data_IF_302424773532
#
_entry.id   IF_302424773532
#
_cell.length_a   1.000
_cell.length_b   1.000
_cell.length_c   1.000
_cell.angle_alpha   90.00
_cell.angle_beta   90.00
_cell.angle_gamma   90.00
#
_symmetry.space_group_name_H-M   'P 1'
#
loop_
_entity.id
_entity.type
_entity.pdbx_description
1 polymer ?
#
# COMPACT_ATOMS: atom_id res chain seq x y z
N UNK A 1 -10.89 79.20 -8.25
CA UNK A 1 -9.95 78.80 -6.98
C UNK A 1 -8.83 77.82 -7.88
N UNK A 2 -7.96 78.09 -8.58
CA UNK A 2 -7.16 77.49 -8.88
C UNK A 2 -5.98 76.59 -8.14
N UNK A 3 -6.45 75.04 -7.59
CA UNK A 3 -5.71 74.43 -6.53
C UNK A 3 -4.10 74.39 -7.53
N UNK A 4 -3.05 74.99 -7.01
CA UNK A 4 -1.32 74.74 -7.21
C UNK A 4 -1.68 72.78 -6.95
N UNK A 5 -1.72 72.17 -8.03
CA UNK A 5 -1.49 70.89 -7.71
C UNK A 5 0.07 70.94 -8.01
N UNK A 6 0.54 70.44 -7.12
CA UNK A 6 2.08 69.65 -6.87
C UNK A 6 2.37 69.16 -8.12
N UNK A 7 3.76 69.25 -9.16
CA UNK A 7 4.15 68.14 -9.80
C UNK A 7 4.37 67.06 -9.07
N UNK A 8 4.05 65.45 -10.11
CA UNK A 8 4.20 64.48 -9.51
C UNK A 8 5.75 64.17 -8.95
N UNK A 9 6.17 63.67 -8.00
CA UNK A 9 7.75 62.94 -7.45
C UNK A 9 8.37 62.75 -8.72
N UNK A 10 9.35 63.25 -8.75
CA UNK A 10 10.39 62.67 -10.23
C UNK A 10 10.56 60.87 -9.75
N UNK A 11 10.45 60.40 -11.20
CA UNK A 11 10.88 58.60 -11.84
C UNK A 11 11.59 58.08 -10.73
N UNK A 12 11.52 57.48 -9.46
CA UNK A 12 12.23 56.79 -8.70
C UNK A 12 12.93 55.49 -9.46
N UNK A 13 12.96 54.96 -10.72
CA UNK A 13 13.25 54.07 -10.63
C UNK A 13 14.53 54.26 -11.86
N UNK A 14 14.52 55.23 -12.25
CA UNK A 14 15.40 55.59 -13.38
C UNK A 14 15.75 56.90 -12.80
N UNK A 15 17.46 57.38 -12.25
CA UNK A 15 18.11 58.39 -12.19
C UNK A 15 18.17 58.96 -13.06
N UNK A 16 18.86 60.48 -13.49
CA UNK A 16 19.06 61.09 -14.33
C UNK A 16 20.72 61.32 -14.14
N UNK A 17 21.70 61.85 -12.90
CA UNK A 17 22.74 62.14 -12.77
C UNK A 17 23.46 61.75 -11.72
N UNK A 18 24.93 60.98 -11.58
CA UNK A 18 25.16 60.38 -10.62
C UNK A 18 26.93 60.32 -10.56
N UNK A 19 27.01 60.08 -9.35
CA UNK A 19 28.59 60.08 -8.45
C UNK A 19 28.86 59.08 -7.66
N UNK A 20 30.01 58.72 -8.83
CA UNK A 20 30.25 57.54 -7.71
C UNK A 20 31.05 57.91 -5.96
N UNK A 21 31.25 57.19 -5.06
CA UNK A 21 31.41 57.63 -4.00
C UNK A 21 33.24 57.99 -3.65
N UNK A 22 34.14 57.20 -5.31
CA UNK A 22 35.32 57.79 -5.69
C UNK A 22 35.80 59.22 -6.34
N UNK A 23 34.56 59.95 -6.50
CA UNK A 23 34.44 61.31 -6.78
C UNK A 23 34.38 62.60 -5.82
N UNK A 24 33.82 61.69 -4.58
CA UNK A 24 33.27 62.59 -3.48
C UNK A 24 34.64 62.93 -1.78
N UNK A 25 34.96 64.38 -2.16
CA UNK A 25 35.95 64.09 -0.85
C UNK A 25 35.55 64.59 0.27
N UNK A 26 34.12 65.32 0.63
CA UNK A 26 33.89 65.76 1.76
C UNK A 26 32.25 66.19 1.86
N UNK A 27 31.68 65.98 2.51
CA UNK A 27 29.96 65.88 2.49
C UNK A 27 29.91 66.86 3.96
N UNK A 28 28.98 67.76 3.80
CA UNK A 28 28.83 68.83 5.02
C UNK A 28 27.03 69.12 4.49
N UNK A 29 26.65 70.11 6.00
CA UNK A 29 25.53 70.79 5.42
C UNK A 29 25.15 72.09 6.65
N UNK A 30 24.78 73.15 6.30
CA UNK A 30 24.65 74.45 7.06
C UNK A 30 22.87 74.68 6.54
N UNK A 31 21.84 74.47 8.23
CA UNK A 31 20.29 74.40 7.94
C UNK A 31 19.91 73.61 6.83
N UNK A 32 19.06 73.88 5.55
CA UNK A 32 18.75 73.47 4.68
C UNK A 32 19.81 73.51 3.50
N UNK A 33 21.31 74.09 3.26
CA UNK A 33 22.02 73.73 2.48
C UNK A 33 22.53 73.08 2.44
N UNK A 34 23.11 71.48 1.63
CA UNK A 34 23.75 70.57 1.68
C UNK A 34 25.33 70.57 0.58
N UNK A 35 26.13 70.41 1.02
CA UNK A 35 26.92 70.75 0.25
C UNK A 35 28.29 69.34 -0.22
N UNK A 36 28.36 69.18 -0.88
CA UNK A 36 29.08 68.01 -1.15
C UNK A 36 30.39 68.97 -2.23
N UNK A 37 31.43 68.17 -1.84
CA UNK A 37 32.81 68.90 -2.41
C UNK A 37 33.68 67.78 -3.07
N UNK A 38 33.68 67.86 -4.13
CA UNK A 38 34.43 66.86 -5.43
C UNK A 38 35.93 66.41 -4.94
N UNK A 39 36.48 65.29 -5.25
CA UNK A 39 38.22 64.89 -5.52
C UNK A 39 38.37 65.94 -6.68
N UNK A 40 38.08 65.83 -7.65
CA UNK A 40 38.22 67.01 -8.41
C UNK A 40 37.98 68.97 -8.34
N UNK A 41 39.93 69.27 -7.88
CA UNK A 41 39.22 70.68 -7.73
C UNK A 41 38.89 71.75 -8.77
N UNK A 42 38.98 71.36 -9.90
CA UNK A 42 38.36 72.18 -10.93
C UNK A 42 36.66 72.18 -10.73
N UNK A 43 35.93 71.27 -10.24
CA UNK A 43 34.91 71.12 -10.47
C UNK A 43 34.22 71.86 -9.02
N UNK A 44 33.02 72.56 -9.16
CA UNK A 44 32.61 73.32 -8.34
C UNK A 44 32.36 72.35 -7.33
N UNK A 45 31.60 72.58 -6.04
CA UNK A 45 30.78 72.36 -5.00
C UNK A 45 29.74 71.80 -5.38
N UNK A 46 28.92 70.50 -5.48
CA UNK A 46 27.45 70.14 -5.77
C UNK A 46 26.71 70.57 -4.39
N UNK A 47 25.48 71.19 -4.90
CA UNK A 47 25.01 71.73 -3.31
C UNK A 47 23.49 71.42 -3.90
N UNK A 48 22.67 71.37 -3.00
CA UNK A 48 21.00 71.38 -3.10
C UNK A 48 20.98 71.26 -1.59
N UNK A 49 19.11 71.70 -1.42
CA UNK A 49 18.73 72.13 -0.41
C UNK A 49 17.26 70.83 -0.06
N UNK A 50 17.49 70.72 1.41
CA UNK A 50 16.73 69.69 1.66
C UNK A 50 15.72 70.74 2.95
N UNK A 51 14.03 70.59 3.09
CA UNK A 51 13.51 71.11 3.45
C UNK A 51 13.84 71.41 4.93
N UNK A 52 14.16 70.66 5.27
CA UNK A 52 13.89 69.93 6.86
C UNK A 52 15.42 69.64 7.88
N UNK A 53 16.38 70.36 8.66
CA UNK A 53 17.37 69.86 9.53
C UNK A 53 17.54 68.65 9.89
N UNK A 54 16.70 67.46 10.40
CA UNK A 54 16.41 66.04 10.58
C UNK A 54 16.65 65.31 9.07
N UNK A 55 16.44 65.29 7.91
CA UNK A 55 16.45 64.90 6.62
C UNK A 55 18.02 65.42 6.60
N UNK A 56 18.45 66.76 6.78
CA UNK A 56 19.94 66.41 6.46
C UNK A 56 21.22 66.00 7.28
N UNK A 57 20.63 65.94 8.75
CA UNK A 57 21.09 64.94 9.44
C UNK A 57 21.02 63.30 8.66
N UNK A 58 20.17 63.34 8.75
CA UNK A 58 20.01 61.71 7.96
C UNK A 58 21.10 61.48 6.88
N UNK A 59 20.78 61.93 5.91
CA UNK A 59 21.61 62.18 4.65
C UNK A 59 22.80 62.68 4.65
N UNK A 60 23.54 63.06 5.54
CA UNK A 60 24.68 63.06 5.93
C UNK A 60 25.35 61.88 6.74
N UNK A 61 24.18 60.98 7.22
CA UNK A 61 24.58 59.88 8.55
C UNK A 61 24.71 58.61 7.29
N UNK A 62 24.10 58.78 6.49
CA UNK A 62 23.28 57.39 5.26
C UNK A 62 24.83 57.58 4.43
N UNK A 63 25.30 59.04 4.25
CA UNK A 63 26.00 59.38 2.82
C UNK A 63 27.83 59.10 3.82
N UNK A 64 27.97 59.28 4.77
CA UNK A 64 29.21 58.62 5.29
C UNK A 64 29.01 57.21 5.64
N UNK A 65 27.74 56.97 5.79
CA UNK A 65 27.93 55.47 5.82
C UNK A 65 27.80 54.61 4.77
N UNK A 66 27.85 55.00 3.65
CA UNK A 66 27.98 54.00 2.42
C UNK A 66 29.24 54.58 1.98
N UNK A 67 29.56 55.57 2.10
CA UNK A 67 31.51 56.15 1.70
C UNK A 67 32.26 54.93 2.23
N UNK A 68 32.60 55.26 3.51
CA UNK A 68 33.45 54.03 4.44
C UNK A 68 33.78 52.86 3.82
N UNK A 69 32.24 52.30 3.68
CA UNK A 69 31.46 50.56 3.56
C UNK A 69 32.08 50.78 1.88
N UNK A 70 32.22 51.94 1.04
CA UNK A 70 32.11 51.51 -0.20
C UNK A 70 34.05 51.87 -0.34
N UNK A 71 35.23 52.55 0.93
CA UNK A 71 36.54 52.68 0.66
C UNK A 71 36.54 51.31 1.20
N UNK A 72 36.71 50.30 2.42
CA UNK A 72 36.75 49.29 3.37
C UNK A 72 36.67 48.25 2.39
N UNK A 73 35.44 48.19 1.23
CA UNK A 73 35.20 47.04 0.31
C UNK A 73 36.21 46.88 -1.25
N UNK A 74 37.08 48.14 -0.92
CA UNK A 74 38.31 48.13 -1.68
C UNK A 74 39.56 48.23 -1.16
N UNK A 75 40.13 47.64 -0.23
CA UNK A 75 41.06 47.18 0.31
C UNK A 75 41.11 45.45 0.55
N UNK A 76 42.91 45.20 0.63
CA UNK A 76 42.60 43.72 1.17
C UNK A 76 41.29 43.58 2.36
N UNK A 77 41.12 42.49 2.09
CA UNK A 77 40.26 41.77 3.49
C UNK A 77 41.27 42.06 4.73
N UNK A 78 40.65 42.60 6.26
CA UNK A 78 41.19 43.02 7.07
C UNK A 78 41.27 41.10 7.78
N UNK A 79 42.69 40.97 8.44
CA UNK A 79 42.96 38.89 8.73
C UNK A 79 41.63 38.67 9.53
N UNK A 80 40.63 39.56 10.28
CA UNK A 80 39.62 38.83 10.98
C UNK A 80 38.63 38.43 10.06
N UNK A 81 38.75 39.32 8.69
CA UNK A 81 37.77 39.15 7.99
C UNK A 81 37.82 37.91 6.33
N UNK A 82 39.63 37.92 6.78
CA UNK A 82 39.57 36.78 6.38
C UNK A 82 39.49 35.63 7.07
N UNK A 83 39.76 35.33 8.33
CA UNK A 83 39.34 34.15 9.00
C UNK A 83 37.86 33.69 9.24
N UNK A 84 36.81 34.83 9.28
CA UNK A 84 35.36 34.90 9.22
C UNK A 84 34.75 34.42 7.49
N UNK A 85 36.09 34.21 6.84
CA UNK A 85 35.34 34.13 5.28
C UNK A 85 36.23 32.45 5.17
N UNK A 86 37.03 31.98 5.85
CA UNK A 86 37.82 30.85 5.99
C UNK A 86 36.66 29.54 6.63
N UNK A 87 36.39 30.20 8.01
CA UNK A 87 35.82 29.42 8.68
C UNK A 87 33.88 29.60 8.11
N UNK A 88 33.47 30.36 7.47
CA UNK A 88 32.17 30.18 7.17
C UNK A 88 32.44 29.31 5.83
N UNK A 89 33.48 29.26 5.28
CA UNK A 89 33.87 27.95 4.18
C UNK A 89 33.71 26.73 4.73
N UNK A 90 34.18 26.54 5.79
CA UNK A 90 34.42 25.51 6.30
C UNK A 90 33.16 25.07 6.85
N UNK A 91 33.00 25.94 8.23
CA UNK A 91 31.25 25.50 8.41
C UNK A 91 30.05 25.11 7.15
N UNK A 92 30.02 25.53 6.27
CA UNK A 92 29.26 25.33 4.85
C UNK A 92 30.11 23.83 4.38
N UNK A 93 31.33 23.76 4.42
CA UNK A 93 31.62 22.23 3.71
C UNK A 93 30.99 21.53 4.94
N UNK A 94 31.16 21.88 6.24
CA UNK A 94 31.11 20.13 7.44
C UNK A 94 29.60 20.26 7.10
N UNK A 95 28.60 21.58 6.88
CA UNK A 95 26.90 21.24 7.12
C UNK A 95 26.63 21.04 5.54
N UNK A 96 27.42 20.50 4.29
CA UNK A 96 27.14 19.93 3.30
C UNK A 96 27.64 18.32 3.39
N UNK A 97 28.34 18.03 3.85
CA UNK A 97 28.74 16.91 4.42
C UNK A 97 27.87 16.01 5.42
N UNK A 98 27.51 16.65 6.37
CA UNK A 98 26.72 16.20 7.62
C UNK A 98 25.11 16.05 6.73
N UNK A 99 24.46 16.94 5.81
CA UNK A 99 23.59 16.52 5.32
C UNK A 99 23.77 15.60 3.96
N UNK A 100 24.61 15.54 3.32
CA UNK A 100 24.98 14.15 2.11
C UNK A 100 25.03 12.74 3.32
N UNK A 101 25.53 12.92 4.16
CA UNK A 101 25.30 11.60 5.17
C UNK A 101 24.12 11.30 5.78
N UNK A 102 23.43 12.53 6.06
CA UNK A 102 21.92 12.36 6.34
C UNK A 102 20.81 12.06 5.53
N UNK A 103 21.07 12.22 4.28
CA UNK A 103 20.54 11.61 3.15
C UNK A 103 20.81 11.05 2.33
N UNK A 104 21.77 9.78 2.23
CA UNK A 104 22.51 8.36 2.44
C UNK A 104 22.12 7.65 3.59
N UNK A 105 21.63 7.74 4.83
CA UNK A 105 21.58 7.03 5.45
C UNK A 105 19.93 6.98 5.45
N UNK A 106 19.48 8.62 4.86
CA UNK A 106 17.82 8.06 5.09
C UNK A 106 17.57 7.31 3.57
N UNK A 107 18.42 7.20 2.89
CA UNK A 107 18.16 6.68 1.40
C UNK A 107 18.26 4.90 1.83
N UNK A 108 19.30 4.78 2.69
CA UNK A 108 19.36 3.55 3.29
C UNK A 108 18.84 2.68 4.01
N UNK A 109 17.85 3.82 4.86
CA UNK A 109 16.96 3.44 5.85
C UNK A 109 15.83 3.27 5.21
N UNK A 110 14.95 4.03 4.20
CA UNK A 110 14.17 3.93 3.04
C UNK A 110 14.05 2.52 2.15
N UNK A 111 15.58 1.94 2.00
CA UNK A 111 15.76 0.67 1.17
C UNK A 111 14.62 -0.58 2.22
N UNK A 112 15.77 -0.05 3.27
CA UNK A 112 15.55 -1.36 4.30
C UNK A 112 14.18 -1.35 4.95
N UNK A 113 13.17 -0.59 4.80
CA UNK A 113 11.60 -0.29 5.24
C UNK A 113 11.02 -0.72 4.01
N UNK A 114 11.23 -0.40 2.74
CA UNK A 114 10.78 -1.48 1.57
C UNK A 114 11.08 -2.89 1.47
N UNK A 115 12.51 -3.47 1.68
CA UNK A 115 12.73 -4.70 1.88
C UNK A 115 12.20 -5.30 2.69
N UNK A 116 12.05 -5.04 4.37
CA UNK A 116 11.23 -5.48 5.21
C UNK A 116 9.41 -5.47 4.80
N UNK A 117 9.31 -4.34 4.00
CA UNK A 117 7.63 -4.66 3.92
C UNK A 117 7.27 -5.44 2.42
N UNK A 118 8.25 -5.67 1.84
CA UNK A 118 8.49 -7.16 0.61
C UNK A 118 8.27 -8.34 1.35
N UNK A 119 9.41 -8.38 2.42
CA UNK A 119 9.59 -9.76 3.05
C UNK A 119 8.31 -10.26 3.85
N UNK A 120 7.62 -8.93 4.54
CA UNK A 120 6.54 -8.87 5.58
C UNK A 120 4.94 -9.66 4.75
N UNK A 121 5.06 -9.29 3.67
CA UNK A 121 3.81 -9.38 2.62
C UNK A 121 4.27 -10.76 2.49
N UNK A 122 5.13 -11.02 1.55
CA UNK A 122 5.54 -12.74 1.45
C UNK A 122 5.75 -13.48 2.47
N UNK A 123 5.74 -13.01 4.13
CA UNK A 123 5.28 -13.79 4.88
C UNK A 123 4.16 -14.20 5.76
N UNK A 124 3.28 -12.98 5.16
CA UNK A 124 1.83 -13.33 4.90
C UNK A 124 1.42 -14.06 4.31
N UNK A 125 1.73 -13.83 2.72
CA UNK A 125 0.86 -14.75 2.00
C UNK A 125 1.72 -16.51 1.87
N UNK A 126 2.98 -16.57 2.76
CA UNK A 126 3.30 -17.98 2.65
C UNK A 126 2.48 -18.83 4.44
N UNK A 127 2.31 -17.44 5.24
CA UNK A 127 1.49 -18.35 6.48
C UNK A 127 -0.16 -18.26 5.82
N UNK A 128 -0.80 -17.53 4.85
CA UNK A 128 -2.53 -17.85 4.27
C UNK A 128 -2.13 -19.43 3.62
N UNK A 129 -1.08 -19.33 3.07
CA UNK A 129 -1.13 -20.97 1.78
C UNK A 129 -0.57 -22.02 3.28
N UNK A 130 -0.14 -21.65 4.07
CA UNK A 130 -0.12 -22.82 4.60
C UNK A 130 -0.99 -23.42 5.97
N UNK A 131 -2.27 -22.04 6.31
CA UNK A 131 -3.53 -22.39 6.87
C UNK A 131 -4.24 -22.55 5.70
N UNK A 132 -4.33 -22.78 4.59
CA UNK A 132 -5.02 -23.21 3.60
C UNK A 132 -4.66 -24.85 3.73
N UNK A 133 -3.38 -25.23 3.72
CA UNK A 133 -3.18 -26.61 3.58
C UNK A 133 -3.36 -27.53 5.19
N UNK A 134 -3.31 -26.45 5.76
CA UNK A 134 -3.66 -27.23 7.20
C UNK A 134 -5.22 -27.23 7.27
N UNK A 135 -6.37 -26.40 6.72
CA UNK A 135 -7.74 -26.77 6.62
C UNK A 135 -7.79 -27.85 5.74
N UNK A 136 -7.00 -28.08 4.41
CA UNK A 136 -7.12 -29.00 3.59
C UNK A 136 -6.97 -30.45 4.67
N UNK A 137 -6.02 -30.30 5.20
CA UNK A 137 -5.76 -31.73 5.96
C UNK A 137 -6.23 -32.13 6.92
N UNK A 138 -6.92 -31.49 7.89
CA UNK A 138 -7.97 -31.28 8.74
C UNK A 138 -9.02 -31.80 8.04
N UNK A 139 -9.62 -31.53 7.03
CA UNK A 139 -10.82 -32.22 6.40
C UNK A 139 -10.58 -33.72 5.67
N UNK A 140 -9.51 -33.51 5.09
CA UNK A 140 -8.88 -34.97 4.47
C UNK A 140 -8.75 -35.68 5.76
N UNK A 141 -7.90 -35.57 7.02
CA UNK A 141 -8.21 -36.46 7.90
C UNK A 141 -9.34 -36.77 8.51
N UNK A 142 -10.50 -35.41 8.64
CA UNK A 142 -12.03 -36.07 9.17
C UNK A 142 -12.66 -37.06 8.64
N UNK A 143 -12.49 -36.66 7.11
CA UNK A 143 -12.53 -37.72 5.95
C UNK A 143 -12.49 -38.90 5.93
N UNK A 144 -10.98 -39.22 6.11
CA UNK A 144 -10.67 -40.81 6.94
C UNK A 144 -10.99 -41.14 7.78
N UNK A 145 -11.32 -40.48 9.08
CA UNK A 145 -12.01 -41.01 10.14
C UNK A 145 -13.21 -41.20 10.20
N UNK A 146 -13.94 -40.44 9.36
CA UNK A 146 -15.81 -41.38 8.71
C UNK A 146 -15.59 -42.23 7.64
N UNK A 147 -14.67 -42.26 7.59
CA UNK A 147 -14.54 -43.32 6.37
C UNK A 147 -14.28 -44.88 6.96
N UNK A 148 -13.41 -44.65 7.66
CA UNK A 148 -12.83 -45.52 8.84
C UNK A 148 -13.90 -45.96 9.75
N UNK A 149 -14.34 -45.24 10.50
CA UNK A 149 -15.66 -45.66 11.55
C UNK A 149 -16.95 -46.47 10.04
N UNK A 150 -17.42 -45.68 9.33
CA UNK A 150 -18.27 -46.40 8.12
C UNK A 150 -17.61 -47.91 8.15
N UNK A 151 -16.37 -48.19 7.60
CA UNK A 151 -16.06 -49.45 7.47
C UNK A 151 -16.22 -50.56 8.34
N UNK A 152 -15.91 -50.24 9.81
CA UNK A 152 -15.79 -50.37 10.72
C UNK A 152 -18.11 -51.41 11.62
N UNK A 153 -18.21 -49.75 10.90
CA UNK A 153 -20.23 -50.24 11.17
C UNK A 153 -20.45 -51.40 9.87
N UNK A 154 -19.84 -50.90 9.24
CA UNK A 154 -19.91 -52.39 8.20
C UNK A 154 -19.59 -53.65 8.24
N UNK A 155 -18.24 -54.00 9.00
CA UNK A 155 -17.69 -54.77 9.44
C UNK A 155 -18.33 -55.53 10.29
N UNK A 156 -18.93 -54.65 11.40
CA UNK A 156 -19.72 -55.00 12.23
C UNK A 156 -21.38 -55.63 12.01
N UNK A 157 -21.53 -55.43 10.87
CA UNK A 157 -22.61 -55.64 9.90
C UNK A 157 -22.77 -56.57 9.34
N UNK A 158 -21.58 -56.99 8.66
CA UNK A 158 -21.46 -58.41 7.92
C UNK A 158 -21.08 -59.37 8.81
N UNK A 159 -20.56 -59.52 10.15
CA UNK A 159 -20.46 -60.03 11.25
C UNK A 159 -21.27 -60.46 12.08
N UNK A 160 -22.40 -59.47 12.14
CA UNK A 160 -23.90 -60.40 12.57
C UNK A 160 -24.85 -60.55 11.57
N UNK A 161 -24.29 -60.46 10.17
CA UNK A 161 -25.09 -60.92 9.27
C UNK A 161 -24.52 -62.63 8.94
N UNK A 162 -23.63 -62.56 9.02
CA UNK A 162 -22.62 -64.07 9.26
C UNK A 162 -23.09 -65.01 10.25
N UNK A 163 -23.47 -64.53 12.11
CA UNK A 163 -23.76 -65.16 12.62
C UNK A 163 -25.54 -65.29 12.46
N UNK A 164 -26.18 -64.79 12.16
CA UNK A 164 -27.62 -64.82 11.58
C UNK A 164 -27.36 -65.88 10.63
N UNK A 165 -27.17 -65.33 9.81
CA UNK A 165 -26.70 -66.81 8.74
C UNK A 165 -26.24 -68.22 8.89
N UNK A 166 -25.66 -67.80 9.84
CA UNK A 166 -25.08 -69.45 10.37
C UNK A 166 -25.76 -70.04 11.10
N UNK A 167 -26.79 -69.27 11.82
CA UNK A 167 -28.00 -69.42 12.89
C UNK A 167 -29.19 -70.23 12.14
N UNK A 168 -29.21 -69.45 11.16
CA UNK A 168 -30.26 -69.76 9.72
C UNK A 168 -29.54 -70.96 9.16
N UNK A 169 -28.71 -71.55 9.02
CA UNK A 169 -28.14 -72.43 8.49
C UNK A 169 -28.12 -74.08 9.56
N UNK A 170 -28.34 -73.30 10.68
CA UNK A 170 -28.13 -74.64 11.85
C UNK A 170 -29.64 -75.47 12.00
N UNK A 171 -30.36 -73.96 11.85
CA UNK A 171 -32.06 -73.87 11.78
C UNK A 171 -32.30 -75.14 10.81
N UNK A 172 -32.39 -74.79 9.95
CA UNK A 172 -32.26 -75.36 7.89
C UNK A 172 -31.99 -76.49 8.20
N UNK A 173 -30.99 -76.99 8.97
CA UNK A 173 -30.27 -78.65 8.72
C UNK A 173 -30.88 -79.57 9.69
N UNK A 174 -30.98 -78.35 10.97
CA UNK A 174 -31.47 -79.81 12.10
C UNK A 174 -33.25 -79.87 11.41
N UNK A 175 -33.77 -78.95 10.98
CA UNK A 175 -35.07 -78.94 10.56
C UNK A 175 -35.18 -80.13 8.97
N UNK A 176 -33.63 -80.04 8.34
CA UNK A 176 -33.90 -81.01 7.30
C UNK A 176 -33.36 -82.78 7.72
N UNK A 177 -32.83 -82.76 8.95
CA UNK A 177 -32.73 -83.83 9.88
C UNK A 177 -33.86 -84.54 10.50
N UNK A 178 -34.54 -83.72 10.90
CA UNK A 178 -36.08 -83.79 11.57
C UNK A 178 -36.79 -84.22 10.68
N UNK A 179 -36.84 -83.81 9.62
CA UNK A 179 -37.90 -84.51 7.75
C UNK A 179 -37.17 -85.44 7.62
N UNK A 180 -35.78 -85.61 7.55
CA UNK A 180 -35.42 -87.17 7.22
C UNK A 180 -35.89 -88.25 8.03
N UNK A 181 -35.35 -87.98 9.52
CA UNK A 181 -36.36 -88.97 10.58
C UNK A 181 -37.85 -89.18 10.69
N UNK A 182 -38.54 -88.34 10.51
CA UNK A 182 -40.11 -88.41 10.18
C UNK A 182 -40.20 -89.08 8.88
N UNK A 183 -39.44 -88.93 8.29
CA UNK A 183 -39.88 -89.93 6.54
C UNK A 183 -39.12 -91.14 7.02
N UNK A 184 -38.29 -91.45 8.05
CA UNK A 184 -37.52 -92.81 8.00
C UNK A 184 -38.87 -93.95 8.82
N UNK A 185 -39.06 -93.06 9.79
CA UNK A 185 -40.12 -93.58 10.65
C UNK A 185 -41.64 -93.85 9.88
N UNK A 186 -41.93 -93.32 9.17
CA UNK A 186 -42.82 -93.01 7.96
C UNK A 186 -43.05 -94.67 6.94
N UNK A 187 -41.63 -94.50 6.61
CA UNK A 187 -41.00 -95.86 5.75
C UNK A 187 -41.27 -97.03 6.69
N UNK A 188 -40.41 -97.15 7.92
CA UNK A 188 -40.43 -98.36 8.89
C UNK A 188 -41.62 -98.33 9.10
N UNK A 189 -42.95 -97.64 9.34
CA UNK A 189 -44.53 -98.09 10.02
C UNK A 189 -45.17 -98.54 8.59
N UNK A 190 -44.73 -98.19 6.77
CA UNK A 190 -45.51 -98.25 5.61
C UNK A 190 -45.13 -100.36 5.72
N UNK A 191 -43.70 -100.20 5.94
CA UNK A 191 -43.18 -101.41 5.99
C UNK A 191 -42.98 -102.74 6.95
N UNK A 192 -44.12 -102.24 8.37
CA UNK A 192 -45.12 -103.29 9.51
C UNK A 192 -46.32 -103.36 8.77
N UNK A 193 -46.73 -102.14 7.96
CA UNK A 193 -47.82 -102.80 7.20
C UNK A 193 -47.68 -103.57 6.51
N UNK A 194 -47.03 -103.19 5.61
CA UNK A 194 -46.76 -104.87 4.33
C UNK A 194 -46.17 -105.90 4.50
N UNK A 195 -45.78 -106.22 5.70
CA UNK A 195 -45.37 -107.36 6.96
C UNK A 195 -47.08 -108.03 7.04
N UNK A 196 -47.38 -107.23 8.16
CA UNK A 196 -48.79 -107.55 8.22
C UNK A 196 -50.15 -108.33 7.38
N UNK A 197 -49.85 -107.43 5.59
CA UNK A 197 -50.11 -107.54 4.77
C UNK A 197 -49.93 -108.79 3.99
N UNK A 198 -48.87 -109.41 4.24
CA UNK A 198 -48.04 -110.80 3.73
C UNK A 198 -48.32 -111.62 4.77
N UNK A 199 -48.79 -111.43 6.05
CA UNK A 199 -48.88 -112.57 7.16
C UNK A 199 -50.70 -113.20 6.95
N UNK A 200 -51.54 -111.98 6.56
CA UNK A 200 -52.64 -112.09 6.02
C UNK A 200 -52.81 -112.81 4.95
N UNK A 201 -51.82 -112.25 3.97
CA UNK A 201 -51.62 -113.23 2.65
C UNK A 201 -51.50 -115.28 3.14
N UNK A 202 -50.42 -115.11 3.92
CA UNK A 202 -50.28 -116.32 4.42
C UNK A 202 -51.41 -117.42 5.19
N UNK A 203 -51.95 -116.25 5.81
CA UNK A 203 -53.72 -117.12 6.55
C UNK A 203 -54.52 -117.30 5.22
N UNK A 204 -54.77 -116.70 4.12
CA UNK A 204 -55.61 -116.45 3.05
C UNK A 204 -55.38 -117.95 2.47
N UNK A 205 -53.64 -117.75 1.98
CA UNK A 205 -53.22 -118.83 1.73
C UNK A 205 -53.73 -119.99 2.02
N UNK A 206 -53.28 -120.31 3.50
CA UNK A 206 -53.59 -121.44 4.05
C UNK A 206 -55.17 -122.11 4.46
N UNK A 207 -56.26 -121.01 4.50
CA UNK A 207 -57.35 -121.03 4.27
C UNK A 207 -57.49 -121.92 3.30
N UNK A 208 -57.17 -121.31 1.59
CA UNK A 208 -57.47 -121.40 0.15
C UNK A 208 -57.02 -123.11 0.45
N UNK A 209 -55.89 -123.38 1.25
CA UNK A 209 -55.45 -124.50 1.08
C UNK A 209 -56.21 -125.62 1.81
N UNK A 210 -56.52 -125.47 3.26
CA UNK A 210 -57.50 -125.85 3.51
C UNK A 210 -59.23 -126.19 2.77
N UNK A 211 -59.60 -125.23 2.22
CA UNK A 211 -60.91 -125.33 1.35
C UNK A 211 -60.72 -126.01 0.07
N UNK A 212 -59.45 -126.17 -0.36
CA UNK A 212 -58.88 -126.94 -1.28
C UNK A 212 -58.98 -128.73 -0.92
N UNK A 213 -57.99 -128.85 0.30
CA UNK A 213 -57.94 -129.98 1.08
C UNK A 213 -59.62 -130.54 1.16
N UNK A 214 -60.16 -129.56 1.40
CA UNK A 214 -61.91 -130.00 1.74
C UNK A 214 -62.56 -129.77 0.50
N UNK A 215 -62.15 -129.01 -0.80
CA UNK A 215 -62.48 -129.06 -1.78
C UNK A 215 -62.22 -131.06 -2.34
N UNK A 216 -61.15 -131.09 -2.35
CA UNK A 216 -60.75 -132.53 -2.77
C UNK A 216 -61.40 -133.46 -1.82
N UNK A 217 -61.51 -133.32 -0.55
CA UNK A 217 -62.48 -134.05 0.33
C UNK A 217 -64.05 -133.93 0.24
N UNK A 218 -64.48 -133.07 -0.57
CA UNK A 218 -65.61 -132.96 -1.06
C UNK A 218 -65.89 -133.38 -2.85
N UNK A 219 -64.35 -133.87 -3.05
CA UNK A 219 -64.73 -134.25 -4.04
C UNK A 219 -64.19 -135.64 -4.33
N UNK A 220 -64.18 -136.28 -3.66
CA UNK A 220 -64.13 -137.20 -3.36
C UNK A 220 -65.42 -137.53 -2.69
N UNK A 221 -65.92 -136.69 -1.80
CA UNK A 221 -67.39 -136.57 -1.04
C UNK A 221 -67.97 -135.95 -1.84
N UNK A 222 -67.55 -135.03 -3.59
CA UNK A 222 -68.80 -134.89 -4.49
C UNK A 222 -68.62 -136.12 -5.40
N UNK A 223 -67.42 -136.71 -5.29
CA UNK A 223 -68.15 -138.35 -6.17
C UNK A 223 -68.84 -138.94 -5.04
N UNK A 224 -68.98 -139.21 -4.11
CA UNK A 224 -70.21 -139.59 -3.06
C UNK A 224 -71.27 -139.00 -3.39
N UNK A 225 -71.44 -137.30 -3.54
CA UNK A 225 -72.03 -136.30 -3.32
C UNK A 225 -72.21 -135.46 -3.97
N UNK A 226 -71.71 -135.47 -5.87
CA UNK A 226 -72.08 -134.71 -6.76
C UNK A 226 -73.30 -135.78 -7.56
N UNK A 227 -74.49 -135.32 -6.81
CA UNK A 227 -74.69 -135.63 -5.57
C UNK A 227 -74.10 -134.00 -4.76
N UNK A 228 -73.77 -132.65 -5.02
CA UNK A 228 -73.74 -130.96 -3.90
C UNK A 228 -72.35 -129.60 -4.70
N UNK A 229 -71.97 -128.56 -3.80
CA UNK A 229 -71.30 -126.81 -4.10
C UNK A 229 -70.38 -125.08 -3.10
N UNK A 230 -70.01 -123.70 -3.48
CA UNK A 230 -68.85 -122.34 -2.76
C UNK A 230 -68.75 -120.59 -2.79
N UNK A 231 -67.56 -119.31 -2.33
CA UNK A 231 -67.50 -117.60 -2.04
C UNK A 231 -66.41 -116.52 -2.58
N UNK A 232 -66.05 -115.08 -1.46
CA UNK A 232 -65.32 -113.36 -2.09
C UNK A 232 -64.31 -111.82 -0.80
N UNK A 233 -63.83 -110.50 -0.91
CA UNK A 233 -62.89 -109.24 -0.76
C UNK A 233 -62.64 -107.24 -0.23
N UNK A 234 -61.81 -105.77 -0.29
CA UNK A 234 -61.63 -104.16 0.13
C UNK A 234 -60.21 -103.24 0.08
N UNK A 235 -59.42 -102.01 0.87
CA UNK A 235 -59.07 -100.50 0.79
C UNK A 235 -57.90 -98.63 1.08
N UNK A 236 -57.64 -97.24 0.91
CA UNK A 236 -56.55 -95.60 0.87
C UNK A 236 -56.06 -93.77 2.32
N UNK A 237 -55.45 -93.01 1.46
CA UNK A 237 -54.36 -91.20 2.65
C UNK A 237 -53.91 -89.77 2.45
N UNK A 238 -53.43 -88.56 2.87
CA UNK A 238 -52.77 -87.00 2.36
C UNK A 238 -51.85 -85.46 3.42
N UNK A 239 -50.81 -84.13 3.06
CA UNK A 239 -50.42 -82.78 3.89
C UNK A 239 -49.45 -81.19 3.90
N UNK A 240 -49.00 -79.62 3.91
CA UNK A 240 -47.59 -78.27 4.28
C UNK A 240 -47.43 -76.70 4.71
N UNK A 241 -46.34 -75.48 4.67
CA UNK A 241 -45.79 -73.91 5.19
C UNK A 241 -44.67 -73.21 5.12
N UNK A 242 -43.78 -71.25 5.16
CA UNK A 242 -43.57 -69.68 6.07
C UNK A 242 -42.49 -68.14 5.50
N UNK A 243 -41.53 -66.73 6.00
CA UNK A 243 -41.38 -65.44 6.50
C UNK A 243 -40.18 -64.12 6.23
N UNK A 244 -39.20 -62.25 6.70
CA UNK A 244 -39.11 -60.64 7.21
C UNK A 244 -38.35 -59.52 7.16
N UNK A 245 -37.32 -58.48 7.34
CA UNK A 245 -36.62 -56.90 8.49
C UNK A 245 -35.76 -55.28 7.39
N UNK A 246 -34.99 -53.39 7.93
CA UNK A 246 -34.20 -52.41 8.87
C UNK A 246 -33.64 -50.52 8.00
N UNK A 247 -32.88 -49.26 8.32
CA UNK A 247 -31.91 -48.00 9.40
C UNK A 247 -31.43 -46.09 8.79
N UNK A 248 -30.81 -44.99 9.61
CA UNK A 248 -29.63 -43.54 9.26
C UNK A 248 -29.17 -42.02 10.29
N UNK A 249 -28.47 -40.67 9.93
CA UNK A 249 -27.22 -38.69 10.49
C UNK A 249 -27.14 -37.40 10.29
N UNK A 250 -26.05 -36.34 10.86
CA UNK A 250 -25.78 -34.73 11.02
C UNK A 250 -24.31 -33.69 11.13
N UNK A 251 -23.63 -32.17 11.96
CA UNK A 251 -23.28 -30.04 11.94
C UNK A 251 -22.12 -28.98 11.73
N UNK A 252 -21.82 -27.22 12.20
CA UNK A 252 -20.70 -26.14 12.16
C UNK A 252 -20.51 -23.84 12.52
N UNK A 253 -19.75 -23.55 12.53
CA UNK A 253 -19.27 -21.62 13.04
C UNK A 253 -17.42 -20.27 13.27
N UNK A 254 -17.76 -18.31 13.02
CA UNK A 254 -15.90 -17.15 13.52
C UNK A 254 -15.74 -15.36 13.77
N UNK A 255 -14.60 -14.31 13.89
CA UNK A 255 -14.09 -12.57 14.21
C UNK A 255 -13.29 -11.45 14.03
N UNK A 256 -12.45 -9.73 14.59
CA UNK A 256 -11.59 -8.19 14.37
C UNK A 256 -11.12 -6.59 15.27
N UNK A 257 -10.32 -5.69 14.82
CA UNK A 257 -9.60 -3.88 15.99
C UNK A 257 -8.43 -2.66 15.12
N UNK A 258 -8.36 -1.21 15.91
CA UNK A 258 -7.09 0.38 15.65
C UNK A 258 -6.45 2.24 15.87
N UNK A 259 -5.39 2.98 16.39
CA UNK A 259 -5.36 4.83 16.34
C UNK A 259 -3.46 6.10 16.59
N UNK A 260 -2.66 7.59 16.88
CA UNK A 260 -3.06 9.22 17.05
C UNK A 260 -1.32 10.72 17.23
N UNK A 261 -1.00 11.99 17.12
CA UNK A 261 -0.05 13.34 17.27
C UNK A 261 0.66 15.11 17.78
N UNK A 262 1.89 16.39 17.73
CA UNK A 262 2.08 18.04 18.30
C UNK A 262 3.29 18.96 18.36
N UNK A 263 3.82 20.66 18.24
CA UNK A 263 4.80 22.29 18.32
C UNK A 263 5.35 23.60 18.54
N UNK A 264 6.22 25.16 18.80
CA UNK A 264 7.15 26.52 18.82
C UNK A 264 7.43 28.61 19.16
N UNK A 265 9.05 29.04 19.22
CA UNK A 265 9.39 31.20 18.96
C UNK A 265 10.70 32.27 19.85
N UNK A 266 10.74 34.01 19.66
CA UNK A 266 11.84 35.36 20.13
C UNK A 266 12.26 36.67 19.97
N UNK A 267 13.38 37.57 20.39
CA UNK A 267 14.19 38.96 20.89
C UNK A 267 14.62 40.49 20.38
N UNK A 268 15.61 41.61 21.10
CA UNK A 268 15.99 42.79 20.70
C UNK A 268 16.70 44.08 19.36
N UNK A 269 17.11 45.06 19.32
CA UNK A 269 17.66 46.00 19.79
C UNK A 269 18.62 47.20 18.38
N UNK A 270 19.48 48.31 19.53
CA UNK A 270 20.45 49.16 19.05
C UNK A 270 20.62 50.22 17.76
N UNK A 271 21.70 50.93 17.79
CA UNK A 271 21.67 52.89 17.38
C UNK A 271 22.98 52.87 16.60
N UNK A 272 23.41 54.55 15.94
CA UNK A 272 24.50 54.27 14.54
C UNK A 272 25.47 55.77 14.65
N UNK A 273 26.12 55.53 13.89
CA UNK A 273 27.35 56.53 14.08
C UNK A 273 28.28 57.23 12.48
N UNK A 274 29.55 57.92 12.62
CA UNK A 274 30.28 58.92 11.70
C UNK A 274 31.45 58.13 10.78
N UNK A 275 32.07 58.01 9.58
CA UNK A 275 32.47 56.94 8.92
C UNK A 275 33.68 58.12 8.17
N UNK A 276 34.55 57.41 7.38
CA UNK A 276 36.10 57.99 7.44
C UNK A 276 36.80 57.09 5.73
N UNK A 277 38.04 57.98 5.26
CA UNK A 277 37.89 58.09 3.84
C UNK A 277 39.36 58.28 3.96
N UNK A 278 40.47 56.78 3.69
CA UNK A 278 42.03 56.49 3.93
C UNK A 278 42.38 54.87 3.05
N UNK A 279 43.35 55.64 2.32
CA UNK A 279 44.26 53.83 1.93
C UNK A 279 43.41 53.27 1.25
N UNK A 280 43.26 53.60 0.05
CA UNK A 280 42.69 52.88 -0.99
C UNK A 280 43.34 53.01 -1.97
N UNK A 281 42.96 51.56 -3.17
CA UNK A 281 43.80 51.83 -4.22
C UNK A 281 43.49 52.40 -5.15
N UNK A 282 43.75 52.51 -6.37
CA UNK A 282 43.12 53.30 -7.49
C UNK A 282 42.88 52.64 -8.59
N UNK A 283 43.61 51.59 -8.47
CA UNK A 283 42.56 50.59 -10.13
C UNK A 283 41.59 49.76 -9.25
N UNK A 284 40.87 50.13 -7.99
CA UNK A 284 39.52 49.37 -7.69
C UNK A 284 38.75 50.28 -7.32
N UNK A 285 39.16 51.76 -7.25
CA UNK A 285 38.00 53.09 -7.15
C UNK A 285 37.43 53.04 -8.39
N UNK A 286 37.15 52.05 -9.23
CA UNK A 286 35.83 52.13 -10.10
C UNK A 286 35.48 50.39 -10.66
N UNK A 287 35.97 49.69 -9.89
CA UNK A 287 35.05 48.51 -10.21
C UNK A 287 33.50 47.73 -9.66
N UNK A 288 33.04 49.18 -9.79
CA UNK A 288 31.31 48.67 -9.95
C UNK A 288 31.55 48.97 -11.66
N UNK A 289 31.91 49.81 -12.00
CA UNK A 289 31.65 50.29 -13.86
C UNK A 289 31.84 48.47 -14.52
N UNK A 290 32.39 47.70 -14.17
CA UNK A 290 31.95 46.19 -14.95
C UNK A 290 30.54 45.58 -14.44
N UNK A 291 30.17 46.08 -13.72
CA UNK A 291 28.80 45.26 -12.63
C UNK A 291 27.60 44.97 -14.34
N UNK A 292 27.62 43.84 -13.78
CA UNK A 292 26.02 43.74 -14.83
C UNK A 292 25.10 42.50 -13.94
N UNK A 293 23.73 42.59 -14.03
CA UNK A 293 23.02 42.23 -13.36
C UNK A 293 22.94 40.55 -13.08
N UNK A 294 22.51 39.68 -12.28
CA UNK A 294 22.34 38.40 -12.07
C UNK A 294 21.70 37.91 -13.28
N UNK A 295 20.57 38.61 -13.56
CA UNK A 295 20.20 37.84 -14.72
C UNK A 295 20.61 37.76 -16.51
N UNK A 296 21.79 38.59 -16.09
CA UNK A 296 22.35 38.68 -17.31
C UNK A 296 23.94 37.66 -17.23
N UNK A 297 24.46 37.32 -16.10
CA UNK A 297 25.40 36.38 -15.89
C UNK A 297 24.40 34.68 -15.74
N UNK A 298 23.47 34.57 -15.21
CA UNK A 298 22.18 33.86 -15.09
C UNK A 298 21.91 32.95 -15.59
N UNK A 299 22.06 32.04 -16.68
CA UNK A 299 20.95 32.01 -17.89
C UNK A 299 19.65 30.95 -17.21
N UNK A 300 20.06 30.56 -16.40
CA UNK A 300 19.09 29.64 -15.31
C UNK A 300 17.96 30.79 -14.90
N UNK A 301 18.13 31.62 -14.26
CA UNK A 301 17.63 32.87 -13.58
C UNK A 301 17.06 33.47 -14.79
N UNK A 302 17.80 34.00 -15.61
CA UNK A 302 17.16 34.30 -16.98
C UNK A 302 16.04 33.71 -17.44
N UNK A 303 15.72 32.06 -17.76
CA UNK A 303 14.86 31.77 -18.57
C UNK A 303 13.80 31.49 -16.97
N UNK A 304 14.04 31.19 -16.31
CA UNK A 304 13.30 31.35 -15.18
C UNK A 304 12.25 33.19 -15.18
N UNK A 305 13.03 33.97 -14.90
CA UNK A 305 12.45 34.88 -15.21
C UNK A 305 11.30 35.18 -16.24
N UNK A 306 11.86 34.78 -17.78
CA UNK A 306 10.85 34.59 -19.02
C UNK A 306 9.53 34.28 -18.83
N UNK A 307 9.67 32.79 -18.42
CA UNK A 307 8.92 31.77 -17.53
C UNK A 307 7.85 32.92 -17.17
N UNK A 308 8.33 32.86 -15.65
CA UNK A 308 7.27 33.47 -15.16
C UNK A 308 6.42 35.16 -15.68
N UNK A 309 7.24 35.54 -16.59
CA UNK A 309 6.97 37.08 -17.35
C UNK A 309 5.77 36.26 -18.46
N UNK A 310 5.66 35.26 -18.80
CA UNK A 310 4.73 34.72 -19.88
C UNK A 310 3.67 33.59 -18.93
N UNK A 311 3.92 33.26 -18.05
CA UNK A 311 2.83 32.76 -17.08
C UNK A 311 2.13 33.41 -16.53
N UNK A 312 2.72 34.94 -16.20
CA UNK A 312 1.91 36.29 -15.60
C UNK A 312 1.01 36.89 -16.82
N UNK A 313 1.51 36.82 -17.67
CA UNK A 313 1.15 37.90 -18.82
C UNK A 313 -0.39 37.68 -18.82
N UNK A 314 -0.99 36.02 -18.95
CA UNK A 314 -2.81 35.79 -19.35
C UNK A 314 -3.56 36.06 -17.84
N UNK A 315 -2.80 36.73 -17.05
CA UNK A 315 -3.29 36.89 -15.50
C UNK A 315 -3.26 38.64 -15.21
N UNK A 316 -2.48 39.15 -16.25
CA UNK A 316 -2.54 40.99 -16.19
C UNK A 316 -3.63 41.83 -15.85
N UNK A 317 -4.31 42.35 -15.10
CA UNK A 317 -5.45 43.65 -15.32
C UNK A 317 -4.01 44.54 -15.59
N UNK A 318 -4.82 45.37 -16.98
CA UNK A 318 -3.97 46.51 -17.67
C UNK A 318 -4.67 47.64 -17.19
N UNK A 319 -5.30 47.51 -16.50
CA UNK A 319 -6.30 48.45 -15.47
C UNK A 319 -5.36 49.00 -14.09
N UNK A 320 -4.76 47.94 -13.50
CA UNK A 320 -3.90 47.86 -12.07
C UNK A 320 -2.94 48.49 -12.50
N UNK A 321 -2.09 48.55 -13.44
CA UNK A 321 -0.83 48.64 -13.86
C UNK A 321 -0.31 50.21 -13.44
N UNK A 322 0.26 49.68 -12.19
CA UNK A 322 1.12 51.87 -11.41
C UNK A 322 2.06 52.38 -12.23
N UNK A 323 2.13 53.21 -11.80
CA UNK A 323 3.53 54.09 -12.75
C UNK A 323 4.62 53.92 -12.74
N UNK A 324 4.82 53.08 -11.77
CA UNK A 324 6.06 52.25 -11.56
C UNK A 324 6.40 51.00 -12.53
N UNK A 325 5.26 50.29 -12.69
CA UNK A 325 5.02 49.38 -14.00
C UNK A 325 5.14 49.55 -14.97
N UNK A 326 4.58 51.03 -15.11
CA UNK A 326 4.79 51.77 -16.72
C UNK A 326 6.39 52.33 -16.96
N UNK A 327 6.98 52.52 -15.80
CA UNK A 327 8.38 53.57 -15.85
C UNK A 327 9.20 51.69 -16.18
N UNK A 328 8.63 50.69 -15.01
CA UNK A 328 9.78 49.62 -15.08
C UNK A 328 9.44 48.90 -16.79
N UNK A 329 8.65 48.96 -17.18
CA UNK A 329 8.15 48.30 -19.05
C UNK A 329 9.08 49.36 -19.76
N UNK A 330 8.88 50.41 -19.77
CA UNK A 330 9.81 51.11 -20.62
C UNK A 330 11.15 51.32 -20.28
N UNK A 331 11.65 51.42 -19.13
CA UNK A 331 12.85 50.54 -18.96
C UNK A 331 13.66 49.42 -19.85
N UNK A 332 12.87 48.56 -19.26
CA UNK A 332 13.01 46.74 -20.22
C UNK A 332 12.95 47.11 -21.81
N UNK A 333 12.11 47.84 -22.04
CA UNK A 333 11.86 48.12 -23.61
C UNK A 333 12.89 48.89 -23.80
N UNK A 334 13.71 49.66 -23.61
CA UNK A 334 14.88 50.33 -24.18
C UNK A 334 15.61 49.62 -23.39
N UNK A 335 15.81 49.11 -23.14
CA UNK A 335 17.09 47.62 -22.90
C UNK A 335 17.71 48.34 -21.57
N UNK A 336 17.63 49.01 -20.85
CA UNK A 336 18.32 50.08 -19.75
C UNK A 336 17.82 49.11 -18.35
N UNK A 337 19.07 48.89 -17.48
CA UNK A 337 19.11 48.01 -16.55
C UNK A 337 19.98 49.13 -15.60
N UNK A 338 19.90 48.55 -14.37
CA UNK A 338 20.46 48.86 -12.86
C UNK A 338 22.12 49.86 -13.65
N UNK A 339 22.90 49.05 -13.61
CA UNK A 339 24.18 49.03 -13.84
C UNK A 339 24.44 49.77 -15.42
N UNK A 340 23.89 49.60 -16.22
CA UNK A 340 24.00 50.02 -17.69
C UNK A 340 23.35 51.71 -17.25
N UNK A 341 22.41 52.10 -16.68
CA UNK A 341 21.61 53.52 -16.08
C UNK A 341 23.14 54.01 -15.55
N UNK A 342 23.49 53.15 -14.42
CA UNK A 342 24.33 54.13 -13.29
C UNK A 342 25.62 54.26 -14.57
N UNK A 343 25.88 53.19 -15.49
CA UNK A 343 27.44 53.88 -16.24
C UNK A 343 26.89 55.12 -16.91
N UNK A 344 25.72 54.60 -17.63
CA UNK A 344 25.20 56.35 -18.26
C UNK A 344 25.52 57.36 -18.03
N UNK A 345 24.90 57.79 -16.79
CA UNK A 345 24.25 58.80 -15.87
C UNK A 345 25.90 59.07 -15.03
N UNK A 346 26.90 58.37 -15.13
CA UNK A 346 28.28 58.76 -14.52
C UNK A 346 28.92 59.25 -16.04
N UNK A 347 28.97 59.47 -16.96
CA UNK A 347 29.82 59.82 -18.04
C UNK A 347 29.88 61.23 -18.05
N UNK A 348 31.06 61.70 -18.48
CA UNK A 348 31.29 63.21 -18.22
C UNK A 348 32.28 63.56 -17.59
N UNK A 349 32.80 64.96 -17.15
CA UNK A 349 33.39 64.89 -16.05
C UNK A 349 32.72 65.55 -14.99
N UNK A 350 33.31 65.53 -13.57
CA UNK A 350 32.14 65.96 -12.43
C UNK A 350 31.97 67.43 -12.66
N UNK A 351 32.44 68.16 -12.83
CA UNK A 351 31.87 69.95 -13.33
C UNK A 351 30.08 69.07 -14.46
N UNK A 352 30.69 68.77 -15.60
CA UNK A 352 29.87 68.80 -16.56
C UNK A 352 28.32 68.23 -15.64
N UNK A 353 28.37 67.18 -14.72
CA UNK A 353 27.23 66.35 -14.44
C UNK A 353 26.88 67.21 -12.89
N UNK A 354 27.49 68.61 -12.90
CA UNK A 354 27.24 69.52 -11.67
C UNK A 354 26.69 70.22 -12.72
N UNK A 355 26.84 71.10 -13.44
CA UNK A 355 26.30 71.96 -14.91
C UNK A 355 25.13 71.79 -15.31
N UNK A 356 24.80 69.87 -15.47
CA UNK A 356 23.42 69.30 -15.50
C UNK A 356 22.24 69.43 -14.35
N UNK A 357 23.06 69.19 -13.48
CA UNK A 357 22.08 69.37 -12.44
C UNK A 357 21.44 70.62 -11.92
N UNK A 358 22.16 71.66 -11.74
CA UNK A 358 21.82 73.15 -12.18
C UNK A 358 21.22 74.02 -13.12
N UNK A 359 20.45 72.85 -13.89
CA UNK A 359 19.48 73.24 -15.15
C UNK A 359 18.56 72.40 -14.94
N UNK A 360 18.30 71.74 -13.81
CA UNK A 360 17.59 70.90 -13.71
C UNK A 360 15.92 71.07 -12.96
#
# INVERSE_FOLDING_TARGET
MTKYQHPPPPPRLTPKIGFPWSEIRNISFNDKKFVIKPIDKKAPDFVFYAPRLRINKRILALCMGNHELYMRRRKPDTIEVQQMKAQAREEKHHKQQERAQLENEKKKREHAEKEKERIEREKDELMERLRLIEDQTMRAQKELEEQTRRALELEQERKRAREEAERLERERQAAEEAKAELARQAADQMKNQEQLAAELGEFTAKIALLEEAKRKKDEEATEWQQKAISAQDDLEKTKEELKTVMTISSTPAGGSTESEHEEQDENHAEDAAELSLEGVSALDLRSEEERVTEAQKNERLKKQLQVLSSELAEAIDDTMKTQNDMLHAENVKAGRDKYKTLRQIRLGNTKQRIDEFESM
#
